data_IF_968222189274
#
_entry.id   IF_968222189274
#
_cell.length_a   1.000
_cell.length_b   1.000
_cell.length_c   1.000
_cell.angle_alpha   90.00
_cell.angle_beta   90.00
_cell.angle_gamma   90.00
#
_symmetry.space_group_name_H-M   'P 1'
#
loop_
_entity.id
_entity.type
_entity.pdbx_description
1 polymer ?
#
# COMPACT_ATOMS: atom_id res chain seq x y z
N UNK A 1 46.23 -29.62 31.65
CA UNK A 1 45.50 -28.25 30.47
C UNK A 1 44.57 -28.91 30.19
N UNK A 2 43.12 -28.73 30.43
CA UNK A 2 41.88 -28.63 30.30
C UNK A 2 41.48 -27.37 29.54
N UNK A 3 41.13 -27.30 28.36
CA UNK A 3 40.59 -26.26 27.43
C UNK A 3 38.92 -26.51 27.81
N UNK A 4 38.56 -25.34 28.42
CA UNK A 4 36.80 -26.04 27.93
C UNK A 4 36.34 -24.45 26.57
N UNK A 5 35.73 -25.46 25.48
CA UNK A 5 35.34 -24.32 24.42
C UNK A 5 34.11 -23.33 25.61
N UNK A 6 33.95 -21.92 25.37
CA UNK A 6 33.21 -21.27 25.46
C UNK A 6 32.40 -21.10 24.41
N UNK A 7 31.35 -21.46 24.05
CA UNK A 7 30.54 -21.81 22.91
C UNK A 7 29.73 -20.24 22.81
N UNK A 8 29.86 -19.55 22.28
CA UNK A 8 29.29 -17.99 21.86
C UNK A 8 27.70 -18.34 20.86
N UNK A 9 27.01 -18.50 21.63
CA UNK A 9 25.25 -18.16 21.31
C UNK A 9 25.55 -17.16 20.68
N UNK A 10 25.52 -16.97 19.30
CA UNK A 10 25.07 -15.49 18.59
C UNK A 10 23.63 -15.26 18.64
N UNK A 11 22.83 -14.73 19.42
CA UNK A 11 21.40 -14.65 19.64
C UNK A 11 20.75 -13.53 17.77
N UNK A 12 20.73 -14.28 17.21
CA UNK A 12 19.98 -13.64 15.60
C UNK A 12 18.50 -13.12 15.95
N UNK A 13 18.46 -12.07 16.12
CA UNK A 13 17.43 -11.18 15.83
C UNK A 13 16.43 -12.18 14.91
N UNK A 14 14.75 -12.97 15.22
CA UNK A 14 14.25 -13.55 14.78
C UNK A 14 13.68 -12.53 14.39
N UNK A 15 13.38 -11.98 13.14
CA UNK A 15 12.59 -11.61 12.48
C UNK A 15 11.23 -11.67 12.77
N UNK A 16 9.83 -11.63 13.48
CA UNK A 16 8.94 -12.16 13.70
C UNK A 16 8.29 -11.62 12.09
N UNK A 17 7.93 -13.01 11.26
CA UNK A 17 7.50 -12.98 10.12
C UNK A 17 5.60 -12.53 10.51
N UNK A 18 5.35 -10.94 10.34
CA UNK A 18 3.94 -10.62 10.78
C UNK A 18 3.32 -10.51 9.76
N UNK A 19 2.24 -12.06 9.57
CA UNK A 19 1.35 -12.59 8.55
C UNK A 19 0.53 -11.55 8.69
N UNK A 20 0.46 -10.72 7.28
CA UNK A 20 -0.04 -10.33 6.84
C UNK A 20 -1.34 -10.42 6.49
N UNK A 21 -2.80 -10.23 6.92
CA UNK A 21 -4.19 -10.67 6.75
C UNK A 21 -4.91 -10.39 5.73
N UNK A 22 -5.28 -11.04 4.72
CA UNK A 22 -5.79 -10.50 3.34
C UNK A 22 -6.96 -9.35 3.51
N UNK A 23 -7.31 -8.20 3.23
CA UNK A 23 -8.31 -7.18 3.67
C UNK A 23 -9.65 -8.26 3.21
N UNK A 24 -9.77 -8.96 2.66
CA UNK A 24 -10.86 -10.44 2.13
C UNK A 24 -10.73 -11.22 2.52
N UNK A 25 -11.40 -12.58 3.30
CA UNK A 25 -11.06 -13.66 3.65
C UNK A 25 -11.44 -14.48 2.28
N UNK A 26 -10.36 -14.84 1.97
CA UNK A 26 -9.88 -16.06 0.67
C UNK A 26 -9.66 -15.09 -0.41
N UNK A 27 -8.63 -13.85 0.07
CA UNK A 27 -8.09 -13.39 -1.22
C UNK A 27 -6.24 -13.90 -0.60
N UNK A 28 -5.93 -13.61 -1.66
CA UNK A 28 -4.69 -14.00 -1.92
C UNK A 28 -4.03 -12.31 -1.36
N UNK A 29 -2.54 -12.31 -0.39
CA UNK A 29 -1.49 -11.40 -0.26
C UNK A 29 -0.60 -11.50 -0.80
N UNK A 30 0.17 -10.22 -1.70
CA UNK A 30 1.32 -10.21 -2.29
C UNK A 30 2.19 -9.06 -1.51
N UNK A 31 3.54 -9.04 -1.95
CA UNK A 31 4.41 -7.77 -1.86
C UNK A 31 3.71 -6.62 -3.10
N UNK A 32 3.78 -5.28 -3.07
CA UNK A 32 3.20 -4.55 -4.45
C UNK A 32 5.11 -4.19 -4.57
N UNK A 33 5.22 -4.72 -5.60
CA UNK A 33 6.58 -4.44 -6.58
C UNK A 33 6.42 -2.76 -6.82
N UNK A 34 7.46 -2.16 -6.56
CA UNK A 34 7.53 -0.16 -7.07
C UNK A 34 8.64 -0.30 -7.65
N UNK A 35 8.46 0.41 -9.11
CA UNK A 35 9.57 1.13 -10.09
C UNK A 35 9.72 2.20 -9.40
N UNK A 36 10.70 2.80 -8.79
CA UNK A 36 11.24 4.33 -8.34
C UNK A 36 12.25 4.44 -8.97
N UNK A 37 11.98 5.85 -9.42
CA UNK A 37 13.30 6.74 -9.83
C UNK A 37 14.13 7.69 -8.88
N UNK A 38 15.25 6.53 -8.23
CA UNK A 38 16.05 7.08 -6.87
C UNK A 38 16.88 8.15 -7.08
N UNK A 39 17.48 8.05 -8.53
CA UNK A 39 18.05 9.28 -9.27
C UNK A 39 18.06 9.43 -10.45
N UNK A 40 18.28 10.90 -11.60
CA UNK A 40 17.35 11.41 -12.53
C UNK A 40 17.71 10.04 -13.62
N UNK A 41 16.99 9.58 -14.16
CA UNK A 41 16.74 8.43 -15.32
C UNK A 41 17.40 6.81 -14.55
N UNK A 42 17.38 6.76 -13.54
CA UNK A 42 18.23 5.48 -12.43
C UNK A 42 16.97 4.88 -11.71
N UNK A 43 16.32 3.67 -12.32
CA UNK A 43 15.08 3.18 -11.56
C UNK A 43 15.89 1.77 -10.34
N UNK A 44 15.08 1.65 -9.67
CA UNK A 44 15.00 0.80 -8.75
C UNK A 44 13.93 0.19 -8.85
N UNK A 45 13.91 -1.21 -8.22
CA UNK A 45 12.25 -1.92 -8.02
C UNK A 45 12.59 -2.55 -6.40
N UNK A 46 11.88 -2.04 -5.62
CA UNK A 46 11.32 -1.85 -4.23
C UNK A 46 10.03 -2.84 -4.23
N UNK A 47 9.98 -3.54 -2.79
CA UNK A 47 8.80 -4.04 -2.83
C UNK A 47 8.42 -3.43 -1.37
N UNK A 48 7.23 -3.67 -0.79
CA UNK A 48 6.46 -3.32 0.15
C UNK A 48 5.43 -2.32 0.06
N UNK A 49 4.98 -1.84 1.35
CA UNK A 49 4.25 -0.86 1.50
C UNK A 49 4.76 0.63 1.11
N UNK A 50 4.16 1.73 0.82
CA UNK A 50 4.50 2.68 0.34
C UNK A 50 5.54 3.40 1.21
N UNK A 51 5.80 3.31 2.58
CA UNK A 51 6.39 3.73 3.75
C UNK A 51 7.93 3.09 3.62
N UNK A 52 7.87 1.64 3.60
CA UNK A 52 9.02 0.86 3.65
C UNK A 52 9.26 0.90 2.07
N UNK A 53 8.78 1.49 0.63
CA UNK A 53 9.41 1.47 -0.34
C UNK A 53 10.62 2.83 -0.01
N UNK A 54 9.42 4.07 0.28
CA UNK A 54 10.00 5.58 0.25
C UNK A 54 11.68 5.46 1.57
N UNK A 55 11.53 4.61 2.23
CA UNK A 55 12.66 4.16 3.25
C UNK A 55 13.92 3.70 2.76
N UNK A 56 13.03 2.51 1.64
CA UNK A 56 14.82 2.01 0.76
C UNK A 56 14.99 2.91 0.13
N UNK A 57 14.35 3.42 -0.82
CA UNK A 57 15.21 4.85 -1.51
C UNK A 57 15.61 5.95 -1.06
N UNK A 58 15.46 6.46 0.30
CA UNK A 58 16.36 7.12 1.18
C UNK A 58 17.61 6.64 1.60
N UNK A 59 17.87 5.14 1.75
CA UNK A 59 18.70 4.76 2.26
C UNK A 59 19.59 4.40 0.69
N UNK A 60 19.57 4.57 0.09
CA UNK A 60 20.09 4.81 -1.32
C UNK A 60 20.65 5.89 -1.75
N UNK A 61 19.69 7.18 -1.59
CA UNK A 61 19.76 8.67 -1.95
C UNK A 61 19.24 9.37 -0.71
N UNK A 62 19.84 9.65 0.19
CA UNK A 62 19.39 11.00 1.58
C UNK A 62 18.48 11.88 0.46
N UNK A 63 19.06 12.73 -0.38
CA UNK A 63 18.68 13.67 -0.87
C UNK A 63 17.32 13.68 -1.54
N UNK A 64 17.00 12.32 -1.84
CA UNK A 64 15.72 11.73 -2.79
C UNK A 64 15.06 12.88 -2.33
N UNK A 65 14.23 13.42 -3.54
CA UNK A 65 13.15 14.48 -3.29
C UNK A 65 12.17 14.33 -4.60
N UNK A 66 10.76 13.74 -4.05
CA UNK A 66 9.55 13.40 -4.68
C UNK A 66 9.76 14.25 -5.91
N UNK A 67 9.75 14.10 -7.03
CA UNK A 67 9.12 14.70 -7.92
C UNK A 67 7.50 15.70 -8.01
N UNK A 68 7.40 17.14 -7.57
CA UNK A 68 5.95 17.29 -7.67
C UNK A 68 4.92 16.82 -8.89
N UNK A 69 5.04 16.12 -9.53
CA UNK A 69 4.12 15.78 -10.55
C UNK A 69 3.13 14.71 -10.60
N UNK A 70 1.92 15.38 -9.77
CA UNK A 70 0.63 14.31 -9.83
C UNK A 70 0.41 13.99 -11.19
N UNK A 71 0.21 12.88 -11.76
CA UNK A 71 -0.04 12.48 -12.85
C UNK A 71 -1.86 13.02 -12.68
N UNK A 72 -1.92 14.19 -12.93
CA UNK A 72 -3.36 14.50 -13.04
C UNK A 72 -4.72 12.80 -13.90
N UNK A 73 -5.46 12.35 -12.65
CA UNK A 73 -6.41 11.61 -13.76
C UNK A 73 -7.11 12.27 -14.66
N UNK A 74 -6.93 11.34 -15.84
CA UNK A 74 -8.33 12.02 -16.72
C UNK A 74 -9.12 12.68 -16.43
N UNK A 75 -9.37 13.61 -16.53
CA UNK A 75 -11.04 13.92 -16.28
C UNK A 75 -12.36 13.40 -16.64
N UNK A 76 -11.99 11.98 -18.01
CA UNK A 76 -13.11 11.07 -18.61
C UNK A 76 -12.85 9.80 -17.67
N UNK A 77 -12.31 9.52 -16.53
CA UNK A 77 -12.44 8.27 -15.84
C UNK A 77 -13.63 8.13 -14.87
N UNK A 78 -14.41 7.22 -15.29
CA UNK A 78 -16.10 7.03 -14.38
C UNK A 78 -15.61 6.56 -13.33
N UNK A 79 -16.34 7.13 -12.36
CA UNK A 79 -15.85 6.56 -10.58
C UNK A 79 -16.72 5.42 -10.55
N UNK A 80 -16.16 4.63 -9.82
CA UNK A 80 -16.67 3.34 -10.12
C UNK A 80 -17.46 3.44 -8.71
N UNK A 81 -17.55 1.69 -8.90
CA UNK A 81 -19.22 1.40 -7.48
C UNK A 81 -18.50 1.23 -6.46
N UNK A 82 -19.02 2.19 -5.52
CA UNK A 82 -18.58 1.50 -3.42
C UNK A 82 -18.77 0.68 -2.70
N UNK A 83 -18.93 -0.45 -2.25
CA UNK A 83 -19.05 -0.67 -1.28
C UNK A 83 -18.66 -0.38 0.18
N UNK A 84 -19.48 0.09 1.04
CA UNK A 84 -18.94 0.56 2.66
C UNK A 84 -18.69 -0.18 3.50
N UNK A 85 -19.50 -1.54 3.60
CA UNK A 85 -19.92 -2.30 4.62
C UNK A 85 -19.32 -3.44 4.49
N UNK A 86 -19.43 -4.20 5.82
CA UNK A 86 -18.84 -5.83 5.57
C UNK A 86 -17.35 -6.01 5.92
N UNK A 87 -16.80 -4.60 6.71
CA UNK A 87 -15.51 -4.82 7.15
C UNK A 87 -15.02 -4.08 8.53
N UNK A 88 -14.36 -4.54 9.48
CA UNK A 88 -13.99 -3.99 10.31
C UNK A 88 -13.32 -2.21 10.45
N UNK A 89 -13.85 -1.17 10.51
CA UNK A 89 -13.36 0.18 10.23
C UNK A 89 -12.15 0.68 10.61
N UNK A 90 -11.66 1.27 9.87
CA UNK A 90 -10.47 1.99 9.99
C UNK A 90 -10.82 3.46 11.15
N UNK A 91 -9.31 3.99 11.10
CA UNK A 91 -9.87 5.69 11.81
C UNK A 91 -9.56 6.41 10.59
N UNK A 92 -9.79 7.18 9.75
CA UNK A 92 -10.87 8.16 9.13
C UNK A 92 -9.31 9.05 8.65
N UNK A 93 -8.73 9.76 9.63
CA UNK A 93 -7.67 10.60 9.89
C UNK A 93 -6.19 9.78 9.38
N UNK A 94 -6.92 8.59 10.07
CA UNK A 94 -4.92 7.94 9.49
C UNK A 94 -5.03 7.72 8.29
N UNK A 95 -6.35 7.56 7.73
CA UNK A 95 -6.82 6.58 6.40
C UNK A 95 -6.43 7.99 5.58
N UNK A 96 -6.86 9.13 5.83
CA UNK A 96 -6.40 10.39 4.64
C UNK A 96 -5.04 10.82 4.81
N UNK A 97 -4.51 10.51 6.73
CA UNK A 97 -2.90 10.64 5.97
C UNK A 97 -2.09 10.07 5.85
N UNK A 98 -2.97 8.47 5.31
CA UNK A 98 -2.08 7.53 4.48
C UNK A 98 -1.95 7.84 2.79
N UNK A 99 -3.01 8.28 2.65
CA UNK A 99 -3.58 8.96 1.36
C UNK A 99 -2.90 10.13 1.25
N UNK A 100 -2.42 11.14 2.03
CA UNK A 100 -1.97 12.49 1.66
C UNK A 100 -0.65 11.98 1.28
N UNK A 101 0.22 10.87 2.37
CA UNK A 101 1.36 10.25 2.22
C UNK A 101 1.56 10.24 0.97
N UNK A 102 1.08 9.06 0.19
CA UNK A 102 0.86 8.38 -0.82
C UNK A 102 1.17 9.68 -1.98
N UNK A 103 0.21 10.75 -1.81
CA UNK A 103 0.52 12.01 -3.01
C UNK A 103 1.91 12.50 -2.87
N UNK A 104 2.06 12.33 -1.41
CA UNK A 104 3.57 13.37 -1.71
C UNK A 104 5.10 12.03 -1.99
N UNK A 105 4.81 10.73 -2.36
CA UNK A 105 5.58 9.91 -2.68
C UNK A 105 6.06 9.78 -4.25
N UNK A 106 7.14 10.15 -4.72
CA UNK A 106 7.90 9.87 -5.83
C UNK A 106 6.58 9.16 -7.08
N UNK A 107 6.81 9.30 -7.80
CA UNK A 107 5.98 8.65 -9.26
C UNK A 107 6.71 7.40 -9.26
N UNK A 108 5.76 6.21 -8.97
CA UNK A 108 6.31 5.16 -8.60
C UNK A 108 5.36 4.45 -9.75
N UNK A 109 5.29 3.37 -10.12
CA UNK A 109 4.76 2.34 -11.58
C UNK A 109 4.75 1.22 -10.54
N UNK A 110 3.72 1.18 -9.70
CA UNK A 110 3.63 -0.26 -8.99
C UNK A 110 2.96 -1.07 -9.73
N UNK A 111 3.13 -2.40 -8.75
CA UNK A 111 2.55 -3.47 -10.19
C UNK A 111 2.27 -4.44 -9.11
N UNK A 112 1.41 -4.88 -9.14
CA UNK A 112 0.44 -6.33 -8.60
C UNK A 112 -0.70 -7.66 -9.20
N UNK A 113 -0.51 -8.19 -8.46
CA UNK A 113 -0.93 -9.74 -9.26
C UNK A 113 0.14 -10.47 -10.12
N UNK A 114 -0.64 -11.03 -10.92
CA UNK A 114 -1.90 -11.75 -11.37
C UNK A 114 -2.97 -11.75 -10.21
N UNK A 115 -4.29 -11.48 -10.39
CA UNK A 115 -5.80 -11.58 -9.40
C UNK A 115 -6.03 -13.09 -10.23
N UNK A 116 -7.15 -12.68 -10.00
CA UNK A 116 -8.41 -12.56 -8.97
C UNK A 116 -8.11 -12.50 -7.72
N UNK A 117 -8.57 -12.01 -6.92
CA UNK A 117 -8.95 -11.73 -5.77
C UNK A 117 -7.29 -12.05 -4.74
N UNK A 118 -6.39 -10.96 -5.11
CA UNK A 118 -5.20 -10.87 -4.64
C UNK A 118 -4.67 -9.08 -4.21
N UNK A 119 -4.32 -9.02 -3.54
CA UNK A 119 -4.13 -7.75 -2.70
C UNK A 119 -2.88 -7.39 -2.43
N UNK A 120 -2.74 -6.26 -2.44
CA UNK A 120 -0.96 -5.53 -1.89
C UNK A 120 -1.33 -4.51 -0.79
N UNK A 121 -0.25 -4.66 0.30
CA UNK A 121 -1.07 -3.93 1.69
C UNK A 121 -0.32 -2.63 1.03
N UNK A 122 -0.94 -1.43 0.81
CA UNK A 122 -0.17 0.15 0.27
C UNK A 122 0.00 0.64 1.72
N UNK A 123 -0.51 0.99 2.57
CA UNK A 123 0.01 1.78 3.41
C UNK A 123 -0.29 1.05 4.63
N UNK A 124 -0.25 0.95 5.86
CA UNK A 124 -0.49 0.49 7.36
C UNK A 124 -0.05 1.72 8.38
N UNK A 125 -1.21 2.33 9.04
CA UNK A 125 -0.31 3.11 10.39
C UNK A 125 -2.04 3.38 11.30
N UNK A 126 -1.89 3.19 12.56
CA UNK A 126 -2.59 3.63 13.55
C UNK A 126 -3.80 2.02 13.22
N UNK A 127 -3.60 1.43 13.39
CA UNK A 127 -4.62 0.33 13.09
C UNK A 127 -5.52 0.32 11.80
N UNK A 128 -5.27 1.00 10.58
CA UNK A 128 -5.39 1.57 9.82
C UNK A 128 -5.40 1.24 8.16
N UNK A 129 -5.52 0.04 7.35
CA UNK A 129 -4.80 -0.06 6.04
C UNK A 129 -5.55 0.53 5.06
N UNK A 130 -4.72 0.50 4.13
CA UNK A 130 -5.25 0.47 2.78
C UNK A 130 -4.34 -0.12 1.36
N UNK A 131 -5.43 -1.03 1.45
CA UNK A 131 -5.18 -1.71 0.21
C UNK A 131 -5.48 -1.52 -1.33
N UNK A 132 -4.76 -2.35 -1.69
CA UNK A 132 -4.71 -2.40 -4.13
C UNK A 132 -4.88 -3.63 -4.38
N UNK A 133 -5.98 -4.13 -4.80
CA UNK A 133 -6.38 -5.08 -5.39
C UNK A 133 -6.65 -5.35 -6.92
N UNK A 134 -5.78 -6.32 -7.31
CA UNK A 134 -5.80 -6.73 -8.25
C UNK A 134 -6.96 -7.63 -8.57
N UNK A 135 -7.79 -7.68 -9.47
CA UNK A 135 -9.32 -8.36 -9.60
C UNK A 135 -8.86 -8.93 -11.12
N UNK A 136 -8.33 -8.79 -11.94
CA UNK A 136 -7.64 -8.82 -13.44
C UNK A 136 -6.78 -9.98 -13.32
N UNK A 137 -7.25 -11.57 -13.99
CA UNK A 137 -6.41 -12.06 -14.19
C UNK A 137 -4.63 -12.16 -14.73
N UNK A 138 -4.10 -10.64 -15.11
CA UNK A 138 -3.21 -10.63 -15.57
C UNK A 138 -2.56 -9.52 -14.00
N UNK A 139 -1.10 -9.46 -14.14
CA UNK A 139 -0.42 -8.51 -13.76
C UNK A 139 -1.07 -7.05 -14.00
N UNK A 140 -0.93 -5.85 -13.25
CA UNK A 140 -1.58 -5.08 -13.32
C UNK A 140 -0.56 -3.84 -12.35
N UNK A 141 -0.67 -3.32 -13.81
CA UNK A 141 0.40 -1.50 -13.14
C UNK A 141 0.20 -0.92 -13.46
N UNK A 142 -0.36 0.25 -12.29
CA UNK A 142 -0.66 1.84 -12.68
C UNK A 142 0.26 2.82 -12.84
N UNK A 143 -0.26 3.97 -12.92
CA UNK A 143 0.36 5.37 -13.26
C UNK A 143 0.66 6.05 -12.63
N UNK A 144 0.92 5.62 -11.20
CA UNK A 144 1.08 6.02 -9.72
C UNK A 144 0.35 6.11 -8.44
N UNK A 145 0.57 6.64 -7.32
CA UNK A 145 -0.09 6.42 -6.14
C UNK A 145 -0.87 7.41 -6.17
N UNK A 146 -1.26 8.35 -6.69
CA UNK A 146 -2.78 9.57 -6.78
C UNK A 146 -4.20 8.62 -7.14
N UNK A 147 -3.76 7.49 -7.63
CA UNK A 147 -5.01 7.07 -7.92
C UNK A 147 -5.30 5.84 -6.91
N UNK A 148 -4.65 5.14 -6.16
CA UNK A 148 -5.07 4.46 -5.16
C UNK A 148 -5.49 5.40 -3.96
N UNK A 149 -4.39 6.43 -3.81
CA UNK A 149 -4.86 7.91 -2.72
C UNK A 149 -5.94 8.36 -2.81
N UNK A 150 -6.27 8.94 -4.23
CA UNK A 150 -8.00 9.36 -4.45
C UNK A 150 -8.89 8.39 -4.19
N UNK A 151 -8.63 7.06 -4.77
CA UNK A 151 -9.58 5.79 -4.31
C UNK A 151 -9.67 5.69 -2.91
N UNK A 152 -8.85 5.41 -1.94
CA UNK A 152 -8.71 5.52 -0.61
C UNK A 152 -9.72 6.80 0.26
N UNK A 153 -9.05 7.65 -0.38
CA UNK A 153 -9.55 9.42 0.36
C UNK A 153 -11.34 8.95 -0.23
N UNK A 154 -12.05 9.05 -1.32
CA UNK A 154 -13.28 8.63 -1.67
C UNK A 154 -14.18 7.84 -0.92
N UNK A 155 -13.22 6.62 -0.63
CA UNK A 155 -14.02 5.87 0.89
C UNK A 155 -14.28 6.78 1.77
N UNK A 156 -13.22 7.29 2.51
CA UNK A 156 -13.34 8.34 3.79
C UNK A 156 -14.57 9.59 3.17
N UNK A 157 -15.07 10.06 1.92
CA UNK A 157 -15.82 10.63 1.80
C UNK A 157 -17.34 10.62 1.22
N UNK A 158 -17.51 9.11 1.24
CA UNK A 158 -18.43 8.84 0.89
C UNK A 158 -19.17 7.43 2.16
N UNK A 159 -18.35 6.93 2.58
CA UNK A 159 -18.76 5.68 3.56
C UNK A 159 -18.47 6.43 4.77
N UNK A 160 -20.01 6.17 5.34
CA UNK A 160 -19.90 6.96 6.90
C UNK A 160 -19.65 8.40 6.76
N UNK A 161 -19.99 9.49 5.98
CA UNK A 161 -19.32 10.85 6.23
C UNK A 161 -19.23 11.46 7.69
N UNK A 162 -20.20 11.76 8.58
CA UNK A 162 -20.54 11.72 9.79
C UNK A 162 -19.49 11.04 10.65
N UNK A 163 -19.13 10.31 10.61
CA UNK A 163 -18.31 8.77 11.78
C UNK A 163 -16.81 9.27 11.42
N UNK A 164 -16.02 9.12 12.23
CA UNK A 164 -14.59 9.13 12.95
C UNK A 164 -13.80 7.90 12.33
N UNK A 165 -14.76 6.87 12.05
CA UNK A 165 -14.66 5.78 11.01
C UNK A 165 -14.64 5.53 10.25
N UNK A 166 -14.27 4.59 9.21
CA UNK A 166 -14.65 4.71 7.57
C UNK A 166 -14.03 2.59 7.64
N UNK A 167 -15.36 2.42 6.82
CA UNK A 167 -14.80 1.05 6.02
C UNK A 167 -14.88 1.24 4.29
N UNK A 168 -14.74 0.38 3.15
CA UNK A 168 -15.29 0.37 2.41
C UNK A 168 -14.43 -0.38 1.01
N UNK A 169 -14.72 -0.44 0.18
CA UNK A 169 -14.69 -0.90 -1.02
C UNK A 169 -14.45 -0.01 -2.63
N UNK A 170 -13.58 0.62 -2.53
CA UNK A 170 -14.10 1.43 -4.31
C UNK A 170 -13.70 0.79 -5.14
N UNK A 171 -14.67 0.06 -6.64
CA UNK A 171 -14.38 -0.63 -7.22
C UNK A 171 -13.56 0.57 -8.32
N UNK A 172 -12.40 0.41 -9.23
CA UNK A 172 -12.21 1.30 -10.07
C UNK A 172 -12.35 0.51 -11.38
N UNK A 173 -12.21 1.93 -12.74
CA UNK A 173 -12.68 1.01 -13.73
C UNK A 173 -11.07 0.08 -14.12
N UNK A 174 -11.11 -0.80 -15.25
CA UNK A 174 -9.92 -2.07 -15.28
C UNK A 174 -9.80 -2.87 -14.28
N UNK A 175 -10.44 -3.80 -13.54
CA UNK A 175 -10.46 -4.87 -12.85
C UNK A 175 -9.80 -4.47 -11.39
N UNK A 176 -9.63 -3.00 -10.89
CA UNK A 176 -8.73 -2.93 -9.71
C UNK A 176 -10.00 -2.94 -8.72
N UNK A 177 -9.19 -2.31 -7.40
CA UNK A 177 -9.91 -2.01 -5.94
C UNK A 177 -9.09 -1.76 -5.08
N UNK A 178 -9.41 -0.38 -4.16
CA UNK A 178 -8.78 -0.35 -3.00
C UNK A 178 -9.73 -0.36 -2.20
N UNK A 179 -9.43 -0.91 -1.08
CA UNK A 179 -9.91 -1.51 0.45
C UNK A 179 -9.49 -0.16 1.15
N UNK A 180 -9.98 0.06 2.24
CA UNK A 180 -10.08 0.56 3.51
C UNK A 180 -10.68 0.14 4.50
N UNK A 181 -9.76 -0.41 5.21
CA UNK A 181 -10.50 -0.97 6.91
C UNK A 181 -9.26 -1.32 8.08
N UNK A 182 -9.75 -1.41 9.30
CA UNK A 182 -9.07 -1.43 9.84
C UNK A 182 -8.02 -2.68 9.93
N UNK A 183 -7.05 -3.07 10.31
CA UNK A 183 -5.95 -4.39 10.00
C UNK A 183 -4.58 -3.71 11.57
N UNK A 184 -3.68 -4.71 11.43
CA UNK A 184 -2.75 -4.76 12.21
C UNK A 184 -1.61 -4.16 11.59
N UNK A 185 -1.38 -3.11 12.22
CA UNK A 185 0.28 -2.70 12.02
C UNK A 185 0.51 -2.36 12.73
#
# INVERSE_FOLDING_TARGET
MRFSPLVVLAAGAANALIVTRAPIPGYGVEQIEWSVEVFPGEFQLFTGTAEQVHAQALSINPDFKPPRASVARGLKEKRGHIDCDGMEPADKAAIRDGAAYLRNLPPGHPTNGPGPNNCGRVSCSYNSGIWWCNDSTSQKSIDGWDWIANSAQRITEVCDPGSIKTSGRNHEDGDWSTIVRGDSC
#
